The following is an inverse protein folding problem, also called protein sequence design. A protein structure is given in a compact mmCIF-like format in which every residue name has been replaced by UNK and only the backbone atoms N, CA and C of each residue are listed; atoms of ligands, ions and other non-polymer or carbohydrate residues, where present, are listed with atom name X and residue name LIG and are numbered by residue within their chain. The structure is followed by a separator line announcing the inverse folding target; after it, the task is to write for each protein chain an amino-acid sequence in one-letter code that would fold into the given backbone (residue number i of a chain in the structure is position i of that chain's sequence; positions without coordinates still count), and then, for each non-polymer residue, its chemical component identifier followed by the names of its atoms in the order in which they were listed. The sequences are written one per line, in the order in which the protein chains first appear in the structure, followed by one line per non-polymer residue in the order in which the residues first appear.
data_IF_238647611453
#
_entry.id   IF_238647611453
#
_cell.length_a   1.000
_cell.length_b   1.000
_cell.length_c   1.000
_cell.angle_alpha   90.00
_cell.angle_beta   90.00
_cell.angle_gamma   90.00
#
_symmetry.space_group_name_H-M   'P 1'
#
loop_
_entity.id
_entity.type
_entity.pdbx_description
1 polymer ?
#
# COMPACT_ATOMS: atom_id res chain seq x y z
N UNK A 1 44.85 48.39 45.65
CA UNK A 1 43.93 47.65 45.28
C UNK A 1 43.14 47.06 43.75
N UNK A 2 43.75 45.64 43.21
CA UNK A 2 43.49 45.22 41.73
C UNK A 2 41.97 44.89 42.10
N UNK A 3 41.37 45.35 41.04
CA UNK A 3 39.67 44.58 41.15
C UNK A 3 40.27 43.47 39.99
N UNK A 4 39.84 41.98 40.05
CA UNK A 4 39.41 41.02 39.66
C UNK A 4 38.54 40.70 38.98
N UNK A 5 38.12 41.42 37.69
CA UNK A 5 36.76 40.86 36.81
C UNK A 5 37.00 39.13 36.61
N UNK A 6 35.58 38.36 37.11
CA UNK A 6 35.37 37.52 36.39
C UNK A 6 34.61 37.52 34.92
N UNK A 7 35.26 36.69 34.39
CA UNK A 7 34.39 36.55 32.85
C UNK A 7 33.66 35.30 33.29
N UNK A 8 32.24 35.20 33.23
CA UNK A 8 31.81 33.82 33.69
C UNK A 8 31.35 33.60 31.74
N UNK A 9 32.29 32.94 30.81
CA UNK A 9 31.92 32.06 29.75
C UNK A 9 30.36 31.60 29.53
N UNK A 10 29.26 31.97 28.99
CA UNK A 10 28.42 31.19 28.67
C UNK A 10 28.56 29.99 27.63
N UNK A 11 29.22 28.44 27.84
CA UNK A 11 29.17 27.61 27.02
C UNK A 11 27.85 27.12 26.50
N UNK A 12 27.16 27.26 25.57
CA UNK A 12 26.01 26.89 24.67
C UNK A 12 26.02 25.79 23.90
N UNK A 13 25.32 24.57 24.46
CA UNK A 13 25.50 23.67 24.02
C UNK A 13 24.56 23.67 22.79
N UNK A 14 25.04 23.40 21.50
CA UNK A 14 24.44 23.25 20.58
C UNK A 14 24.03 21.57 20.69
N UNK A 15 22.61 21.12 20.72
CA UNK A 15 22.09 19.65 20.55
C UNK A 15 22.27 19.79 18.91
N UNK A 16 23.01 18.74 19.00
CA UNK A 16 22.64 18.03 17.30
C UNK A 16 21.31 17.40 16.84
N UNK A 17 20.41 18.44 16.09
CA UNK A 17 19.54 18.17 15.46
C UNK A 17 19.45 16.92 14.64
N UNK A 18 18.88 15.81 15.71
CA UNK A 18 18.86 14.66 15.02
C UNK A 18 17.77 14.86 13.43
N UNK A 19 18.37 14.72 12.08
CA UNK A 19 17.64 14.88 11.26
C UNK A 19 16.76 13.35 10.92
N UNK A 20 15.68 13.29 11.06
CA UNK A 20 14.89 11.99 11.02
C UNK A 20 14.92 11.45 9.86
N UNK A 21 15.78 10.39 9.72
CA UNK A 21 16.07 9.42 8.86
C UNK A 21 15.00 9.06 8.10
N UNK A 22 14.58 9.43 6.83
CA UNK A 22 13.74 8.77 5.68
C UNK A 22 14.51 7.44 5.31
N UNK A 23 14.53 6.43 5.33
CA UNK A 23 14.58 5.13 4.89
C UNK A 23 13.76 4.96 3.13
N UNK A 24 14.44 4.50 2.46
CA UNK A 24 13.41 3.92 0.97
C UNK A 24 13.40 2.07 1.31
N UNK A 25 12.13 1.96 1.03
CA UNK A 25 12.23 0.47 0.91
C UNK A 25 11.46 0.27 -0.24
N UNK A 26 11.55 -1.18 -0.90
CA UNK A 26 10.85 -1.38 -2.19
C UNK A 26 10.50 -2.93 -1.73
N UNK A 27 9.32 -2.89 -2.55
CA UNK A 27 8.45 -4.79 -2.21
C UNK A 27 9.38 -5.13 -3.56
N UNK A 28 9.64 -6.69 -2.42
CA UNK A 28 9.70 -8.35 -3.01
C UNK A 28 8.89 -8.75 -4.01
N UNK A 29 9.26 -8.53 -5.14
CA UNK A 29 7.97 -8.82 -6.02
C UNK A 29 7.17 -10.88 -6.10
N UNK A 30 8.40 -11.42 -5.10
CA UNK A 30 8.10 -12.98 -5.26
C UNK A 30 7.45 -13.15 -4.08
N UNK A 31 7.62 -12.04 -3.00
CA UNK A 31 7.00 -12.18 -1.46
C UNK A 31 5.70 -11.10 -1.25
N UNK A 32 5.38 -10.45 -2.43
CA UNK A 32 4.53 -9.79 -2.40
C UNK A 32 3.62 -10.10 -3.37
N UNK A 33 2.09 -9.61 -2.74
CA UNK A 33 1.14 -10.23 -3.25
C UNK A 33 -0.01 -8.86 -3.01
N UNK A 34 -1.21 -9.02 -4.19
CA UNK A 34 -2.86 -8.16 -4.24
C UNK A 34 -3.63 -9.43 -4.71
N UNK A 35 -4.40 -9.83 -3.41
CA UNK A 35 -5.39 -10.55 -3.56
C UNK A 35 -6.67 -9.85 -3.25
N UNK A 36 -8.40 -10.75 -4.01
CA UNK A 36 -8.94 -9.90 -3.82
C UNK A 36 -10.38 -11.11 -3.66
N UNK A 37 -11.33 -10.37 -3.00
CA UNK A 37 -12.35 -11.16 -3.09
C UNK A 37 -14.13 -10.40 -2.89
N UNK A 38 -14.67 -11.10 -3.79
CA UNK A 38 -15.90 -11.06 -3.83
C UNK A 38 -17.26 -11.65 -4.02
N UNK A 39 -18.07 -11.60 -3.90
CA UNK A 39 -19.66 -12.46 -3.74
C UNK A 39 -19.98 -12.56 -4.68
N UNK A 40 -20.08 -13.75 -5.25
CA UNK A 40 -21.07 -14.00 -6.38
C UNK A 40 -22.60 -14.55 -6.26
N UNK A 41 -23.80 -14.37 -6.84
CA UNK A 41 -25.26 -14.52 -6.50
C UNK A 41 -25.10 -14.68 -5.47
N UNK A 42 -24.74 -13.97 -4.50
CA UNK A 42 -25.03 -13.85 -2.74
C UNK A 42 -24.94 -14.97 -2.01
N UNK A 43 -24.55 -16.41 -3.10
CA UNK A 43 -23.67 -17.47 -2.24
C UNK A 43 -22.28 -18.23 -2.76
N UNK A 44 -21.41 -17.41 -2.66
CA UNK A 44 -20.33 -17.74 -2.69
C UNK A 44 -19.09 -17.09 -3.02
N UNK A 45 -18.23 -16.64 -2.41
CA UNK A 45 -17.08 -15.60 -2.18
C UNK A 45 -15.83 -16.41 -3.73
N UNK A 46 -16.11 -15.92 -4.76
CA UNK A 46 -14.55 -15.77 -5.49
C UNK A 46 -13.85 -15.40 -5.12
N UNK A 47 -12.67 -15.91 -4.93
CA UNK A 47 -11.18 -15.18 -5.05
C UNK A 47 -10.56 -15.18 -6.13
N UNK A 48 -9.31 -14.20 -6.32
CA UNK A 48 -8.72 -13.65 -6.94
C UNK A 48 -7.18 -13.05 -6.51
N UNK A 49 -6.47 -13.05 -7.20
CA UNK A 49 -5.25 -12.27 -7.50
C UNK A 49 -4.72 -11.34 -8.57
N UNK A 50 -4.32 -9.81 -8.53
CA UNK A 50 -3.45 -9.19 -9.51
C UNK A 50 -2.00 -9.77 -9.60
N UNK A 51 -1.38 -9.74 -10.54
CA UNK A 51 -0.07 -9.57 -10.98
C UNK A 51 1.07 -9.20 -10.21
N UNK A 52 2.27 -8.85 -10.35
CA UNK A 52 2.77 -9.11 -9.80
C UNK A 52 2.73 -6.80 -9.14
N UNK A 53 3.12 -6.77 -7.76
CA UNK A 53 3.04 -5.17 -7.07
C UNK A 53 4.77 -4.71 -6.85
N UNK A 54 4.64 -3.22 -7.74
CA UNK A 54 5.81 -2.96 -7.40
C UNK A 54 6.03 -1.61 -6.42
N UNK A 55 5.93 -1.35 -5.05
CA UNK A 55 5.90 -0.54 -4.43
C UNK A 55 7.47 -0.03 -3.67
N UNK A 56 6.80 1.44 -3.61
CA UNK A 56 8.16 2.41 -2.79
C UNK A 56 7.52 2.79 -1.76
N UNK A 57 8.41 2.90 -0.68
CA UNK A 57 7.72 3.33 0.61
C UNK A 57 9.08 3.98 1.34
N UNK A 58 8.96 5.06 1.49
CA UNK A 58 9.60 6.30 2.09
C UNK A 58 9.33 6.46 3.70
N UNK A 59 9.53 5.48 4.05
CA UNK A 59 9.51 5.47 6.16
C UNK A 59 10.77 6.01 6.31
N UNK A 60 9.56 6.90 7.32
CA UNK A 60 10.47 7.96 8.15
C UNK A 60 10.64 7.23 9.63
N UNK A 61 11.22 6.46 10.22
CA UNK A 61 11.29 6.33 11.64
C UNK A 61 11.09 6.67 12.63
N UNK A 62 11.47 8.39 12.63
CA UNK A 62 11.41 9.14 14.09
C UNK A 62 9.82 8.89 13.75
N UNK A 63 9.40 9.44 12.67
CA UNK A 63 7.46 9.88 12.63
C UNK A 63 7.01 9.19 11.56
N UNK A 64 6.41 7.90 11.49
CA UNK A 64 5.57 7.43 10.76
C UNK A 64 4.40 8.09 9.97
N UNK A 65 4.06 9.13 10.47
CA UNK A 65 3.13 9.62 10.02
C UNK A 65 3.43 10.45 8.53
N UNK A 66 5.08 10.64 8.49
CA UNK A 66 5.32 11.30 7.25
C UNK A 66 6.28 10.61 6.28
N UNK A 67 5.68 8.97 6.47
CA UNK A 67 5.96 8.44 5.85
C UNK A 67 5.16 8.21 4.33
N UNK A 68 5.69 7.78 3.23
CA UNK A 68 4.96 7.93 2.09
C UNK A 68 4.34 6.55 0.99
N UNK A 69 4.12 6.19 1.02
CA UNK A 69 3.78 5.15 -0.61
C UNK A 69 3.56 4.93 -1.95
N UNK A 70 4.11 5.00 -2.70
CA UNK A 70 3.60 4.50 -4.47
C UNK A 70 3.43 3.41 -5.11
N UNK A 71 2.69 2.60 -5.11
CA UNK A 71 2.46 1.52 -5.65
C UNK A 71 1.91 1.19 -7.26
N UNK A 72 2.44 0.36 -8.11
CA UNK A 72 1.86 -0.09 -9.35
C UNK A 72 1.50 -1.84 -9.16
N UNK A 73 0.48 -1.74 -9.26
CA UNK A 73 -0.05 -3.45 -10.10
C UNK A 73 -0.45 -3.69 -11.00
N UNK A 74 0.10 -5.04 -11.15
CA UNK A 74 -0.46 -4.95 -12.59
C UNK A 74 -1.38 -6.15 -12.68
N UNK A 75 -2.43 -5.35 -13.78
CA UNK A 75 -3.90 -6.02 -13.59
C UNK A 75 -3.98 -6.91 -14.72
N UNK A 76 -2.95 -7.03 -15.42
CA UNK A 76 -3.33 -8.04 -16.75
C UNK A 76 -2.30 -10.08 -16.28
N UNK A 77 -2.05 -9.19 -15.04
CA UNK A 77 -1.80 -10.99 -14.56
C UNK A 77 -2.78 -11.69 -13.78
N UNK A 78 -4.20 -11.07 -13.40
CA UNK A 78 -5.34 -11.33 -12.69
C UNK A 78 -5.70 -12.70 -13.19
N UNK A 79 -5.49 -13.31 -12.07
CA UNK A 79 -6.15 -14.84 -12.02
C UNK A 79 -7.05 -15.12 -10.65
N UNK A 80 -8.12 -16.16 -10.87
CA UNK A 80 -8.94 -16.68 -10.39
C UNK A 80 -9.04 -18.24 -10.06
N UNK A 81 -7.91 -18.65 -10.97
CA UNK A 81 -7.87 -20.46 -11.14
C UNK A 81 -8.52 -20.78 -12.23
N UNK A 82 -9.89 -19.76 -12.92
CA UNK A 82 -10.86 -20.11 -13.59
C UNK A 82 -10.15 -19.59 -15.22
N UNK A 83 -9.58 -20.58 -15.80
CA UNK A 83 -9.19 -19.35 -17.18
C UNK A 83 -10.40 -18.80 -17.95
N UNK A 84 -11.35 -19.51 -18.08
CA UNK A 84 -12.98 -18.50 -18.97
C UNK A 84 -12.88 -17.26 -18.16
N UNK A 85 -12.70 -17.64 -16.68
CA UNK A 85 -12.94 -16.11 -15.88
C UNK A 85 -12.16 -15.17 -15.85
N UNK A 86 -11.38 -15.47 -15.71
CA UNK A 86 -9.96 -14.69 -16.25
C UNK A 86 -9.70 -14.18 -17.53
N UNK A 87 -10.35 -14.72 -18.48
CA UNK A 87 -10.29 -14.03 -19.71
C UNK A 87 -11.36 -12.78 -20.01
N UNK A 88 -12.68 -13.20 -19.09
CA UNK A 88 -13.53 -12.23 -18.93
C UNK A 88 -13.25 -11.03 -18.25
N UNK A 89 -12.30 -11.27 -17.18
CA UNK A 89 -12.07 -10.53 -16.03
C UNK A 89 -10.87 -9.25 -16.70
N UNK A 90 -10.60 -9.74 -17.98
CA UNK A 90 -9.37 -9.03 -18.79
C UNK A 90 -10.20 -8.08 -19.74
N UNK A 91 -11.45 -8.45 -19.92
CA UNK A 91 -12.41 -7.54 -21.25
C UNK A 91 -12.60 -6.46 -20.50
N UNK A 92 -12.70 -5.74 -21.88
CA UNK A 92 -13.30 -4.10 -21.53
C UNK A 92 -14.65 -4.19 -21.11
N UNK A 93 -15.58 -4.77 -20.62
CA UNK A 93 -16.70 -5.35 -19.14
C UNK A 93 -16.16 -4.95 -17.99
N UNK A 94 -14.62 -5.60 -17.71
CA UNK A 94 -14.06 -5.28 -16.06
C UNK A 94 -13.11 -4.40 -16.30
N UNK A 95 -11.82 -5.18 -16.48
CA UNK A 95 -10.63 -4.12 -16.00
C UNK A 95 -10.29 -3.41 -17.55
N UNK A 96 -10.53 -4.39 -18.73
CA UNK A 96 -9.95 -3.57 -19.49
C UNK A 96 -8.67 -3.54 -19.49
N UNK A 97 -8.20 -4.31 -19.46
CA UNK A 97 -6.25 -4.37 -19.38
C UNK A 97 -5.37 -3.98 -20.29
N UNK A 98 -6.32 -3.97 -21.59
CA UNK A 98 -5.78 -3.37 -23.20
C UNK A 98 -5.30 -2.37 -22.81
N UNK A 99 -6.25 -1.29 -22.39
CA UNK A 99 -6.25 0.07 -21.64
C UNK A 99 -5.82 0.54 -20.74
N UNK A 100 -5.98 -0.54 -19.91
CA UNK A 100 -5.60 -0.39 -18.14
C UNK A 100 -4.99 -1.04 -17.56
N UNK A 101 -3.71 -1.48 -18.63
CA UNK A 101 -2.82 -2.57 -17.81
C UNK A 101 -2.40 -2.97 -16.16
N UNK A 102 -2.31 -1.55 -15.79
CA UNK A 102 -2.20 -1.57 -14.36
C UNK A 102 -3.16 -0.46 -13.49
N UNK A 103 -3.02 -0.66 -12.15
CA UNK A 103 -3.38 0.00 -11.26
C UNK A 103 -2.26 0.58 -10.40
N UNK A 104 -2.64 1.89 -10.12
CA UNK A 104 -1.80 2.80 -8.94
C UNK A 104 -2.23 3.24 -7.50
N UNK A 105 -1.42 3.26 -6.85
CA UNK A 105 -1.85 3.95 -5.47
C UNK A 105 -0.78 4.67 -5.53
N UNK A 106 -0.99 6.41 -4.48
CA UNK A 106 -0.11 7.05 -4.01
C UNK A 106 -1.01 7.31 -2.93
N UNK A 107 -0.34 7.19 -1.73
CA UNK A 107 -0.43 8.07 -0.39
C UNK A 107 -0.58 9.29 -0.56
N UNK A 108 -1.29 10.19 0.80
CA UNK A 108 -2.12 11.26 0.88
C UNK A 108 -1.73 11.73 1.97
N UNK A 109 -1.90 10.92 2.78
CA UNK A 109 -1.79 10.77 4.28
C UNK A 109 -1.60 9.29 5.08
N UNK A 110 -0.39 9.55 6.19
CA UNK A 110 -0.62 8.25 7.12
C UNK A 110 -0.90 8.29 8.69
N UNK A 111 -1.81 7.87 9.05
CA UNK A 111 -2.15 8.22 10.76
C UNK A 111 -2.21 6.94 11.19
N UNK A 112 -1.50 7.05 12.88
CA UNK A 112 -1.57 5.82 13.52
C UNK A 112 -2.87 5.72 14.11
N UNK A 113 -3.38 4.67 14.30
CA UNK A 113 -5.03 4.36 15.44
C UNK A 113 -4.48 4.18 16.76
N UNK A 114 -5.83 3.76 16.97
CA UNK A 114 -5.55 2.71 18.60
C UNK A 114 -5.26 1.41 18.43
N UNK A 115 -4.54 0.81 19.18
CA UNK A 115 -3.60 -0.54 18.93
C UNK A 115 -2.65 -0.56 18.29
N UNK A 116 -1.81 0.32 17.68
CA UNK A 116 -1.13 0.05 16.44
C UNK A 116 -0.80 0.47 14.95
N UNK A 117 -2.36 -0.14 14.61
CA UNK A 117 -2.42 0.12 13.13
C UNK A 117 -2.21 1.33 12.55
N UNK A 118 -2.51 1.05 11.10
CA UNK A 118 -2.17 2.32 10.22
C UNK A 118 -3.65 2.65 9.42
N UNK A 119 -3.97 4.10 9.24
CA UNK A 119 -4.54 4.24 8.41
C UNK A 119 -3.91 5.02 7.39
N UNK A 120 -4.03 4.60 6.30
CA UNK A 120 -3.28 5.20 5.22
C UNK A 120 -3.88 5.59 3.73
N UNK A 121 -4.45 7.04 3.69
CA UNK A 121 -5.23 7.63 2.66
C UNK A 121 -4.62 7.63 1.95
N UNK A 122 -5.07 7.56 0.48
CA UNK A 122 -4.36 7.78 -1.01
C UNK A 122 -5.57 7.51 -2.14
N UNK A 123 -4.99 7.62 -3.29
CA UNK A 123 -5.43 7.90 -4.59
C UNK A 123 -5.56 6.65 -5.27
N UNK A 124 -6.21 6.34 -5.19
CA UNK A 124 -6.32 4.48 -6.22
C UNK A 124 -6.71 4.85 -7.38
N UNK A 125 -5.79 4.58 -8.52
CA UNK A 125 -6.34 4.97 -9.81
C UNK A 125 -6.27 3.71 -10.46
N UNK A 126 -7.89 2.67 -10.56
CA UNK A 126 -8.12 1.67 -11.55
C UNK A 126 -9.07 2.22 -12.60
N UNK A 127 -9.26 0.59 -13.55
CA UNK A 127 -9.60 0.71 -14.78
C UNK A 127 -9.72 2.30 -15.51
N UNK A 128 -8.82 3.17 -15.86
CA UNK A 128 -8.98 4.45 -15.83
C UNK A 128 -10.09 5.42 -14.99
N UNK A 129 -9.98 5.25 -13.65
CA UNK A 129 -11.14 6.02 -12.64
C UNK A 129 -9.75 6.20 -11.56
N UNK A 130 -9.87 7.76 -10.78
CA UNK A 130 -9.22 7.42 -9.57
C UNK A 130 -10.01 8.09 -8.30
N UNK A 131 -10.27 7.45 -7.96
CA UNK A 131 -10.68 7.75 -6.05
C UNK A 131 -9.49 7.58 -4.73
N UNK A 132 -9.98 8.20 -3.61
CA UNK A 132 -9.55 8.28 -2.69
C UNK A 132 -10.26 6.86 -2.31
N UNK A 133 -8.97 6.35 -1.49
CA UNK A 133 -9.43 5.23 -0.34
C UNK A 133 -8.63 4.79 0.57
N UNK A 134 -8.96 4.25 1.60
CA UNK A 134 -8.33 4.17 2.92
C UNK A 134 -7.87 2.63 2.99
N UNK A 135 -5.80 2.27 3.21
CA UNK A 135 -6.22 1.26 3.34
C UNK A 135 -5.95 1.11 5.18
N UNK A 136 -6.42 -0.20 5.43
CA UNK A 136 -5.84 -0.42 6.96
C UNK A 136 -5.09 -1.64 7.03
N UNK A 137 -3.74 -0.68 7.95
CA UNK A 137 -2.25 -1.05 7.57
C UNK A 137 -1.65 -2.02 8.78
N UNK A 138 -1.07 -3.05 8.68
CA UNK A 138 -0.57 -3.75 10.13
C UNK A 138 0.75 -3.71 9.46
N UNK A 139 1.90 -3.40 10.30
CA UNK A 139 3.48 -3.31 10.55
C UNK A 139 3.96 -1.92 10.29
N UNK A 140 5.61 -0.99 10.19
CA UNK A 140 5.95 -2.34 9.76
C UNK A 140 6.71 -3.76 10.53
N UNK A 141 6.55 -4.18 10.25
CA UNK A 141 7.06 -5.35 11.50
C UNK A 141 8.73 -5.14 11.73
N UNK A 142 9.36 -5.84 12.82
CA UNK A 142 10.69 -5.76 13.03
C UNK A 142 11.86 -6.50 11.66
N UNK A 143 12.56 -5.05 11.80
CA UNK A 143 13.52 -5.47 10.37
C UNK A 143 13.92 -6.63 10.55
N UNK A 144 14.29 -7.85 9.75
CA UNK A 144 15.11 -8.71 9.62
C UNK A 144 15.88 -8.67 8.66
N UNK A 145 17.37 -9.60 8.48
CA UNK A 145 18.11 -9.78 7.32
C UNK A 145 17.46 -10.45 6.72
N UNK A 146 17.60 -10.28 5.58
CA UNK A 146 17.56 -11.29 4.13
C UNK A 146 18.81 -12.05 3.91
N UNK A 147 18.49 -13.36 3.26
CA UNK A 147 19.74 -13.67 2.13
C UNK A 147 20.13 -12.92 1.21
N UNK A 148 19.53 -12.12 0.88
CA UNK A 148 20.19 -11.01 -0.38
C UNK A 148 20.83 -10.03 0.66
N UNK A 149 21.14 -10.23 1.82
CA UNK A 149 21.98 -9.20 2.84
C UNK A 149 21.21 -7.69 2.89
N UNK A 150 19.99 -7.31 2.43
CA UNK A 150 19.16 -6.63 2.62
C UNK A 150 18.26 -6.73 4.00
N UNK A 151 18.40 -5.44 4.62
CA UNK A 151 17.00 -5.72 5.52
C UNK A 151 15.35 -5.76 4.95
N UNK A 152 14.35 -6.28 5.72
CA UNK A 152 13.45 -6.84 5.29
C UNK A 152 12.56 -6.43 6.17
N UNK A 153 10.89 -5.68 6.00
CA UNK A 153 10.23 -5.26 6.84
C UNK A 153 9.25 -5.90 5.93
N UNK A 154 7.80 -6.33 6.86
CA UNK A 154 6.62 -7.26 6.06
C UNK A 154 5.64 -5.92 6.69
N UNK A 155 4.21 -5.35 5.97
CA UNK A 155 3.01 -4.82 6.01
C UNK A 155 2.09 -6.05 5.42
N UNK A 156 0.96 -5.83 6.15
CA UNK A 156 -0.29 -6.73 5.72
C UNK A 156 -1.17 -5.39 5.84
N UNK A 157 -1.92 -5.68 4.42
CA UNK A 157 -3.09 -3.80 4.36
C UNK A 157 -4.32 -4.90 3.92
N UNK A 158 -5.53 -3.85 4.30
CA UNK A 158 -6.93 -4.26 3.62
C UNK A 158 -7.54 -3.04 3.11
N UNK A 159 -8.53 -3.32 2.12
CA UNK A 159 -9.28 -2.06 2.14
C UNK A 159 -11.10 -3.02 1.41
N UNK A 160 -12.01 -1.98 1.32
CA UNK A 160 -12.84 -2.65 0.73
C UNK A 160 -13.22 -1.74 -0.01
N UNK A 161 -13.64 -1.84 -1.57
CA UNK A 161 -14.05 -0.87 -2.70
C UNK A 161 -14.83 -1.30 -3.21
N UNK A 162 -15.87 -0.07 -3.53
CA UNK A 162 -17.08 -0.42 -4.51
C UNK A 162 -16.73 -0.64 -6.15
N UNK A 163 -16.66 -1.94 -6.53
CA UNK A 163 -16.37 -1.91 -8.06
C UNK A 163 -17.09 -1.18 -9.39
N UNK A 164 -18.52 -0.81 -9.20
CA UNK A 164 -19.38 -0.37 -10.08
C UNK A 164 -18.64 1.44 -9.90
N UNK A 165 -18.25 1.79 -8.71
CA UNK A 165 -17.48 2.98 -8.65
C UNK A 165 -15.92 3.17 -9.51
N UNK A 166 -15.58 2.42 -10.02
CA UNK A 166 -14.70 2.18 -10.55
C UNK A 166 -14.85 1.95 -12.29
N UNK A 167 -16.09 1.78 -12.50
CA UNK A 167 -16.82 1.16 -13.41
C UNK A 167 -17.11 -0.40 -14.02
N UNK A 168 -16.24 -1.01 -13.06
CA UNK A 168 -15.89 -2.54 -13.16
C UNK A 168 -17.36 -3.32 -12.81
N UNK A 169 -17.33 -4.35 -14.31
CA UNK A 169 -18.77 -4.74 -14.29
C UNK A 169 -19.67 -4.15 -14.15
N UNK A 170 -20.14 -2.83 -14.37
CA UNK A 170 -21.36 -1.67 -13.90
C UNK A 170 -22.50 -2.65 -14.21
N UNK A 171 -22.52 -3.17 -15.55
CA UNK A 171 -24.31 -4.22 -15.97
C UNK A 171 -24.44 -4.84 -15.42
N UNK A 172 -23.85 -5.61 -14.25
CA UNK A 172 -24.50 -6.37 -13.09
C UNK A 172 -24.79 -6.19 -12.03
N UNK A 173 -25.74 -6.46 -11.56
CA UNK A 173 -26.27 -5.96 -10.42
C UNK A 173 -25.72 -6.73 -9.04
N UNK A 174 -25.85 -5.95 -8.15
CA UNK A 174 -25.22 -6.88 -6.90
C UNK A 174 -25.46 -8.02 -6.54
N UNK A 175 -26.97 -7.96 -6.69
CA UNK A 175 -27.07 -9.53 -6.73
C UNK A 175 -26.75 -10.53 -7.27
N UNK A 176 -26.23 -10.36 -8.50
CA UNK A 176 -25.26 -11.32 -9.38
C UNK A 176 -24.22 -11.21 -9.44
N UNK A 177 -23.25 -10.01 -8.94
CA UNK A 177 -22.20 -9.27 -8.55
C UNK A 177 -21.74 -8.69 -7.08
N UNK A 178 -21.49 -8.69 -6.07
CA UNK A 178 -21.48 -7.87 -5.37
C UNK A 178 -20.68 -6.44 -5.88
N UNK A 179 -21.22 -5.75 -5.16
CA UNK A 179 -20.91 -4.51 -5.22
C UNK A 179 -19.36 -4.05 -4.73
N UNK A 180 -19.28 -5.09 -3.53
CA UNK A 180 -18.01 -4.43 -3.04
C UNK A 180 -16.73 -5.80 -2.61
N UNK A 181 -15.70 -5.19 -3.27
CA UNK A 181 -14.41 -6.30 -3.00
C UNK A 181 -13.56 -6.26 -2.01
N UNK A 182 -13.58 -6.71 -1.51
CA UNK A 182 -12.41 -6.82 -0.42
C UNK A 182 -10.87 -7.10 -1.20
N UNK A 183 -10.05 -6.18 -1.04
CA UNK A 183 -8.69 -6.25 -1.10
C UNK A 183 -7.96 -6.37 0.14
N UNK A 184 -6.91 -7.50 0.04
CA UNK A 184 -6.23 -8.08 0.88
C UNK A 184 -4.35 -7.41 0.62
N UNK A 185 -3.46 -7.29 1.16
CA UNK A 185 -2.40 -7.08 0.46
C UNK A 185 -1.44 -7.28 1.39
N UNK A 186 -0.28 -8.40 0.83
CA UNK A 186 1.18 -9.18 1.72
C UNK A 186 1.82 -8.10 0.84
N UNK A 187 2.98 -7.92 1.71
CA UNK A 187 4.53 -6.74 1.29
C UNK A 187 5.67 -7.38 2.04
N UNK A 188 6.27 -7.48 1.60
CA UNK A 188 7.60 -7.91 1.86
C UNK A 188 8.57 -6.70 1.12
N UNK A 189 9.04 -5.85 2.18
CA UNK A 189 9.78 -4.52 1.46
C UNK A 189 11.34 -4.66 1.84
N UNK A 190 11.76 -4.78 0.87
CA UNK A 190 13.45 -4.72 1.31
C UNK A 190 13.96 -3.40 1.00
N UNK A 191 15.04 -2.83 2.17
CA UNK A 191 15.45 -1.50 1.86
C UNK A 191 16.62 -1.40 0.82
N UNK A 192 17.11 -0.33 0.47
CA UNK A 192 17.71 0.01 -0.89
C UNK A 192 18.63 0.81 -0.04
#
# INVERSE_FOLDING_TARGET
MKRLTLVTGILALAAPLALAQTTTWKSDPAHSEVDFTILHLSVSHVHGRFGHVAATIALNEADITKSTVTATIDVTGVSTGEPARDSDLKSSTFFGVDTNPTATFTSTSVRKNAGGTLSITGNLALHGVTKPVVLLVEGPTAPVSGMDHKKHVGFEASTTISRTAFGIGAKFPAAVLGDDVKITIELDAAQQ
#
